data_IF_486333562016
#
_entry.id   IF_486333562016
#
_cell.length_a   1.000
_cell.length_b   1.000
_cell.length_c   1.000
_cell.angle_alpha   90.00
_cell.angle_beta   90.00
_cell.angle_gamma   90.00
#
_symmetry.space_group_name_H-M   'P 1'
#
loop_
_entity.id
_entity.type
_entity.pdbx_description
1 polymer ?
#
# COMPACT_ATOMS: atom_id res chain seq x y z
N UNK A 1 -19.00 -0.16 28.06
CA UNK A 1 -19.04 0.01 29.47
C UNK A 1 -18.51 1.05 30.13
N UNK A 2 -17.55 1.44 30.00
CA UNK A 2 -16.70 2.42 31.11
C UNK A 2 -17.27 3.61 30.52
N UNK A 3 -17.76 4.34 29.25
CA UNK A 3 -18.53 5.44 28.94
C UNK A 3 -19.78 5.76 28.96
N UNK A 4 -20.45 4.20 29.39
CA UNK A 4 -21.79 4.36 29.82
C UNK A 4 -21.92 4.66 31.14
N UNK A 5 -21.46 4.15 31.84
CA UNK A 5 -21.28 4.84 33.77
C UNK A 5 -20.85 6.40 34.09
N UNK A 6 -20.08 6.70 33.11
CA UNK A 6 -19.68 8.03 33.17
C UNK A 6 -20.86 8.99 33.00
N UNK A 7 -21.61 8.86 31.76
CA UNK A 7 -22.80 9.87 31.41
C UNK A 7 -24.27 9.33 32.18
N UNK A 8 -24.71 10.41 32.53
CA UNK A 8 -26.07 10.19 33.48
C UNK A 8 -26.94 10.31 32.45
N UNK A 9 -27.43 8.94 33.27
CA UNK A 9 -28.92 7.88 32.26
C UNK A 9 -30.60 8.49 32.20
N UNK A 10 -30.14 10.36 32.27
CA UNK A 10 -31.14 11.25 32.48
C UNK A 10 -32.36 11.12 31.28
N UNK A 11 -32.12 10.25 30.12
CA UNK A 11 -33.09 10.07 28.89
C UNK A 11 -33.53 8.55 28.55
N UNK A 12 -34.64 8.28 28.13
CA UNK A 12 -35.41 7.31 28.41
C UNK A 12 -34.85 6.48 26.90
N UNK A 13 -34.16 7.03 26.16
CA UNK A 13 -33.29 6.33 24.93
C UNK A 13 -31.84 6.21 25.63
N UNK A 14 -31.76 6.36 26.44
CA UNK A 14 -29.76 6.17 27.22
C UNK A 14 -30.11 4.98 27.89
N UNK A 15 -31.19 4.88 28.37
CA UNK A 15 -31.35 3.47 29.39
C UNK A 15 -31.93 2.16 28.21
N UNK A 16 -32.46 3.04 27.28
CA UNK A 16 -32.97 1.65 26.15
C UNK A 16 -31.55 0.94 25.55
N UNK A 17 -31.06 2.21 25.29
CA UNK A 17 -29.20 1.85 24.53
C UNK A 17 -28.68 1.17 25.16
N UNK A 18 -28.34 1.55 26.94
CA UNK A 18 -27.60 0.20 28.15
C UNK A 18 -28.12 -0.73 27.99
N UNK A 19 -29.66 -1.19 28.02
CA UNK A 19 -30.38 -2.28 27.93
C UNK A 19 -30.10 -3.24 26.36
N UNK A 20 -30.03 -2.61 25.75
CA UNK A 20 -29.39 -3.30 24.33
C UNK A 20 -28.27 -3.87 24.05
N UNK A 21 -27.36 -3.06 24.94
CA UNK A 21 -25.69 -3.09 24.80
C UNK A 21 -25.58 -4.22 26.28
N UNK A 22 -26.57 -4.16 26.93
CA UNK A 22 -26.10 -5.18 27.86
C UNK A 22 -26.35 -6.63 28.23
N UNK A 23 -27.72 -6.61 27.29
CA UNK A 23 -28.66 -7.79 27.26
C UNK A 23 -29.31 -8.28 25.90
N UNK A 24 -28.42 -7.72 24.69
CA UNK A 24 -28.90 -7.94 23.82
C UNK A 24 -27.65 -7.88 22.78
N UNK A 25 -26.78 -7.73 22.76
CA UNK A 25 -25.56 -6.94 22.19
C UNK A 25 -25.96 -8.15 20.87
N UNK A 26 -25.60 -9.27 21.33
CA UNK A 26 -25.43 -10.32 19.67
C UNK A 26 -26.60 -10.41 18.66
N UNK A 27 -27.74 -10.15 19.33
CA UNK A 27 -28.83 -9.79 18.43
C UNK A 27 -28.84 -8.30 17.53
N UNK A 28 -28.42 -7.53 18.56
CA UNK A 28 -28.27 -6.08 17.96
C UNK A 28 -27.19 -5.86 16.47
N UNK A 29 -25.87 -6.58 16.89
CA UNK A 29 -24.96 -6.89 16.31
C UNK A 29 -25.09 -7.14 14.50
N UNK A 30 -26.49 -8.14 15.02
CA UNK A 30 -26.99 -9.12 13.82
C UNK A 30 -28.44 -8.62 13.28
N UNK A 31 -27.95 -7.27 13.47
CA UNK A 31 -29.55 -6.15 13.23
C UNK A 31 -30.86 -6.89 13.03
N UNK A 32 -31.19 -7.44 14.10
CA UNK A 32 -32.21 -8.18 14.55
C UNK A 32 -33.18 -7.42 14.88
N UNK A 33 -33.68 -6.40 14.48
CA UNK A 33 -34.10 -5.35 15.05
C UNK A 33 -35.91 -5.11 15.02
N UNK A 34 -36.47 -5.91 14.30
CA UNK A 34 -37.60 -6.29 14.77
C UNK A 34 -37.86 -7.38 15.82
N UNK A 35 -37.24 -8.06 15.65
CA UNK A 35 -36.93 -9.03 17.27
C UNK A 35 -36.42 -8.54 18.46
N UNK A 36 -36.00 -7.32 18.11
CA UNK A 36 -35.62 -6.07 19.63
C UNK A 36 -36.75 -5.46 20.01
N UNK A 37 -37.02 -4.81 18.49
CA UNK A 37 -38.43 -3.86 19.05
C UNK A 37 -39.55 -4.66 19.75
N UNK A 38 -39.92 -5.72 19.47
CA UNK A 38 -40.91 -6.91 19.94
C UNK A 38 -40.76 -7.15 21.75
N UNK A 39 -39.29 -7.24 21.64
CA UNK A 39 -39.03 -8.12 22.80
C UNK A 39 -38.57 -7.19 24.10
N UNK A 40 -38.62 -5.94 23.33
CA UNK A 40 -38.31 -4.61 24.08
C UNK A 40 -39.73 -3.89 24.32
N UNK A 41 -40.90 -4.28 24.02
CA UNK A 41 -42.05 -3.52 23.86
C UNK A 41 -41.62 -2.23 23.43
N UNK A 42 -41.20 -1.21 22.44
CA UNK A 42 -40.49 -0.24 22.40
C UNK A 42 -41.02 0.29 20.73
N UNK A 43 -41.24 1.05 20.74
CA UNK A 43 -42.17 1.84 19.45
C UNK A 43 -40.48 2.12 18.65
N UNK A 44 -40.64 2.12 17.32
CA UNK A 44 -39.56 2.01 16.07
C UNK A 44 -39.10 3.45 16.42
N UNK A 45 -39.37 4.65 16.74
CA UNK A 45 -39.22 6.07 17.00
C UNK A 45 -38.20 5.66 18.35
N UNK A 46 -38.63 5.46 19.40
CA UNK A 46 -38.06 5.31 20.59
C UNK A 46 -36.54 4.58 20.41
N UNK A 47 -36.94 3.20 19.55
CA UNK A 47 -35.89 2.28 19.12
C UNK A 47 -34.71 3.08 18.34
N UNK A 48 -35.08 4.27 17.73
CA UNK A 48 -34.13 4.89 16.57
C UNK A 48 -33.27 5.55 17.82
N UNK A 49 -33.91 6.47 18.46
CA UNK A 49 -33.49 6.98 19.12
C UNK A 49 -32.29 6.60 20.01
N UNK A 50 -32.64 5.52 20.77
CA UNK A 50 -31.83 4.61 21.51
C UNK A 50 -30.56 4.04 20.64
N UNK A 51 -30.64 3.72 19.18
CA UNK A 51 -29.73 3.45 18.20
C UNK A 51 -28.68 4.98 17.87
N UNK A 52 -28.96 5.47 17.61
CA UNK A 52 -28.48 6.74 17.43
C UNK A 52 -27.81 7.44 18.72
N UNK A 53 -27.65 6.65 20.28
CA UNK A 53 -27.32 6.96 21.27
C UNK A 53 -25.81 5.46 21.36
N UNK A 54 -26.19 4.83 21.20
CA UNK A 54 -25.42 3.68 20.88
C UNK A 54 -24.19 4.15 19.60
N UNK A 55 -24.62 4.69 18.26
CA UNK A 55 -24.04 4.87 17.51
C UNK A 55 -22.84 6.39 17.55
N UNK A 56 -23.28 7.26 19.02
CA UNK A 56 -22.30 8.06 19.57
C UNK A 56 -21.30 7.65 20.89
N UNK A 57 -21.55 6.10 21.11
CA UNK A 57 -20.76 5.55 21.60
C UNK A 57 -19.30 5.43 21.40
N UNK A 58 -18.14 5.42 21.30
CA UNK A 58 -17.44 4.52 20.71
C UNK A 58 -17.23 3.64 21.65
N UNK A 59 -17.35 1.97 20.32
CA UNK A 59 -17.25 0.96 20.57
C UNK A 59 -15.71 0.50 21.51
N UNK A 60 -14.71 1.21 21.49
CA UNK A 60 -13.52 1.27 22.10
C UNK A 60 -12.75 2.53 22.00
N UNK A 61 -12.63 2.89 23.41
CA UNK A 61 -12.15 4.59 23.45
C UNK A 61 -10.57 4.33 23.34
N UNK A 62 -10.18 3.08 23.95
CA UNK A 62 -8.39 2.69 23.77
C UNK A 62 -7.98 2.97 22.19
N UNK A 63 -8.47 3.04 21.28
CA UNK A 63 -8.06 3.11 20.05
C UNK A 63 -7.81 3.88 19.72
N UNK A 64 -7.76 5.26 20.42
CA UNK A 64 -6.55 6.21 19.81
C UNK A 64 -5.24 6.55 20.12
N UNK A 65 -4.98 5.55 21.49
CA UNK A 65 -3.25 5.03 21.71
C UNK A 65 -2.94 3.81 21.63
N UNK A 66 -3.33 3.23 20.93
CA UNK A 66 -2.90 1.66 20.33
C UNK A 66 -2.27 2.14 18.92
N UNK A 67 -1.13 3.03 18.39
CA UNK A 67 -0.45 2.72 17.25
C UNK A 67 -0.51 0.92 17.22
N UNK A 68 -1.36 0.96 15.81
CA UNK A 68 -1.38 -0.18 15.51
C UNK A 68 -2.97 -1.14 15.49
N UNK A 69 -3.79 -0.43 16.06
CA UNK A 69 -5.24 -0.89 16.03
C UNK A 69 -6.38 -0.05 15.21
N UNK A 70 -5.96 0.51 14.04
CA UNK A 70 -6.95 0.84 13.21
C UNK A 70 -6.47 0.04 11.80
N UNK A 71 -7.74 -0.65 10.89
CA UNK A 71 -7.51 -1.11 10.01
C UNK A 71 -6.38 -0.80 9.38
N UNK A 72 -5.08 -2.08 8.93
CA UNK A 72 -4.20 -2.00 8.79
C UNK A 72 -4.19 -2.46 7.42
N UNK A 73 -5.12 -1.62 6.67
CA UNK A 73 -5.05 -1.80 5.27
C UNK A 73 -3.50 -1.38 4.65
N UNK A 74 -3.12 -3.27 4.20
CA UNK A 74 -2.28 -2.83 3.32
C UNK A 74 -1.63 -1.46 2.70
N UNK A 75 -0.98 -1.04 2.65
CA UNK A 75 -0.45 0.30 2.13
C UNK A 75 0.32 -0.21 0.56
N UNK A 76 -0.42 -0.27 0.05
CA UNK A 76 0.03 -0.90 -1.70
C UNK A 76 1.08 0.30 -2.06
N UNK A 77 2.13 0.49 -1.68
CA UNK A 77 2.93 0.71 -2.65
C UNK A 77 2.62 1.04 -4.39
N UNK A 78 2.83 2.18 -5.05
CA UNK A 78 2.23 1.53 -6.73
C UNK A 78 3.82 1.83 -7.12
N UNK A 79 3.68 0.63 -8.21
CA UNK A 79 4.99 1.07 -9.43
C UNK A 79 5.06 1.86 -10.37
N UNK A 80 3.89 2.38 -10.54
CA UNK A 80 3.60 3.30 -11.26
C UNK A 80 2.97 4.38 -10.61
N UNK A 81 3.29 5.75 -10.80
CA UNK A 81 2.49 7.01 -10.95
C UNK A 81 1.71 7.47 -12.61
N UNK A 82 0.24 7.78 -12.73
CA UNK A 82 0.15 8.34 -13.74
C UNK A 82 -0.71 9.31 -13.20
N UNK A 83 -0.44 11.16 -13.92
CA UNK A 83 -1.12 11.83 -13.93
C UNK A 83 -1.89 12.29 -15.53
N UNK A 84 -2.53 12.51 -15.19
CA UNK A 84 -4.10 13.04 -16.17
C UNK A 84 -4.40 14.51 -16.27
N UNK A 85 -3.61 15.41 -16.77
CA UNK A 85 -3.63 17.20 -16.90
C UNK A 85 -3.95 17.47 -18.32
N UNK A 86 -4.83 18.51 -18.44
CA UNK A 86 -4.80 18.90 -20.29
C UNK A 86 -4.71 18.26 -21.27
N UNK A 87 -5.39 16.87 -21.01
CA UNK A 87 -5.70 16.32 -22.22
C UNK A 87 -4.12 15.29 -22.68
N UNK A 88 -3.54 15.60 -21.65
CA UNK A 88 -2.24 14.73 -21.44
C UNK A 88 -2.02 13.47 -20.26
N UNK A 89 -1.04 12.23 -20.81
CA UNK A 89 -0.68 11.62 -19.43
C UNK A 89 0.40 11.89 -19.33
N UNK A 90 0.55 11.98 -18.00
CA UNK A 90 2.51 12.03 -17.57
C UNK A 90 2.05 10.41 -16.71
N UNK A 91 3.11 9.92 -17.91
CA UNK A 91 3.43 8.57 -16.63
C UNK A 91 5.28 8.64 -16.41
N UNK A 92 5.10 8.08 -14.91
CA UNK A 92 6.39 8.04 -14.19
C UNK A 92 6.43 6.74 -13.07
N UNK A 93 7.59 5.82 -13.61
CA UNK A 93 7.96 4.86 -11.94
C UNK A 93 7.88 5.46 -10.70
N UNK A 94 7.48 5.25 -10.02
CA UNK A 94 7.79 5.45 -8.41
C UNK A 94 8.60 4.59 -8.35
N UNK A 95 10.26 5.15 -8.67
CA UNK A 95 11.54 3.87 -8.06
C UNK A 95 11.59 4.76 -6.86
N UNK A 96 10.64 4.93 -6.26
CA UNK A 96 11.50 5.64 -4.87
C UNK A 96 12.95 6.52 -4.38
N UNK A 97 13.69 6.09 -3.97
CA UNK A 97 14.92 6.62 -3.57
C UNK A 97 15.98 5.71 -3.52
N UNK A 98 15.80 5.27 -5.40
CA UNK A 98 16.83 4.28 -5.92
C UNK A 98 18.12 4.98 -6.04
N UNK A 99 19.31 4.89 -5.47
CA UNK A 99 20.39 5.38 -6.05
C UNK A 99 20.57 5.52 -7.33
N UNK A 100 21.55 5.83 -8.10
CA UNK A 100 22.17 5.45 -9.22
C UNK A 100 22.84 4.46 -8.69
N UNK A 101 23.19 3.41 -9.33
CA UNK A 101 24.23 2.15 -9.31
C UNK A 101 25.34 2.32 -9.86
N UNK A 102 26.77 2.72 -9.41
CA UNK A 102 27.83 3.17 -10.20
C UNK A 102 29.13 2.06 -9.56
N UNK A 103 29.63 2.01 -10.74
CA UNK A 103 30.87 1.03 -10.63
C UNK A 103 32.01 1.75 -9.52
N UNK A 104 32.66 1.10 -8.67
CA UNK A 104 33.58 1.98 -7.84
C UNK A 104 34.84 1.96 -8.67
N UNK A 105 35.48 3.36 -8.87
CA UNK A 105 36.76 3.56 -9.82
C UNK A 105 37.86 2.58 -9.04
N UNK A 106 38.03 2.74 -7.88
CA UNK A 106 38.89 1.83 -7.16
C UNK A 106 39.66 0.71 -6.83
N UNK A 107 38.72 -0.09 -8.08
CA UNK A 107 39.01 -1.49 -8.10
C UNK A 107 39.85 -0.94 -9.68
N UNK A 108 39.19 -0.41 -10.70
CA UNK A 108 39.75 0.05 -11.94
C UNK A 108 41.22 0.27 -11.93
N UNK A 109 41.41 1.44 -10.69
CA UNK A 109 42.59 1.85 -10.69
C UNK A 109 43.82 0.31 -9.96
N UNK A 110 43.28 -0.28 -8.64
CA UNK A 110 43.94 -1.51 -8.69
C UNK A 110 44.62 -2.22 -9.40
N UNK A 111 43.31 -2.74 -10.84
CA UNK A 111 43.80 -3.39 -11.42
C UNK A 111 44.98 -2.91 -12.76
N UNK A 112 44.79 -1.45 -12.62
CA UNK A 112 46.36 -0.94 -13.68
C UNK A 112 47.32 -1.14 -12.89
N UNK A 113 47.21 -1.34 -11.23
CA UNK A 113 48.65 -1.06 -10.29
C UNK A 113 49.01 -2.42 -10.47
N UNK A 114 48.66 -3.20 -10.89
CA UNK A 114 49.21 -4.91 -11.01
C UNK A 114 49.28 -5.12 -12.17
N UNK A 115 49.37 -4.35 -13.42
CA UNK A 115 49.96 -4.34 -14.85
C UNK A 115 51.36 -3.56 -15.07
N UNK A 116 52.23 -4.41 -15.03
CA UNK A 116 54.14 -3.44 -15.04
C UNK A 116 53.56 -2.82 -16.87
N UNK A 117 54.36 -1.82 -16.55
CA UNK A 117 54.45 -0.93 -17.72
C UNK A 117 54.71 -1.39 -18.84
N UNK A 118 55.50 -2.64 -18.99
CA UNK A 118 55.21 -3.61 -20.38
C UNK A 118 53.84 -4.48 -21.08
N UNK A 119 52.62 -3.81 -20.10
CA UNK A 119 51.40 -4.43 -20.00
C UNK A 119 51.69 -6.01 -19.63
N UNK A 120 52.54 -6.65 -19.19
CA UNK A 120 52.23 -7.84 -18.18
C UNK A 120 51.96 -7.99 -16.85
N UNK A 121 51.14 -9.36 -16.34
CA UNK A 121 51.00 -9.41 -15.45
C UNK A 121 51.47 -10.16 -14.56
N UNK A 122 52.01 -10.23 -13.12
CA UNK A 122 53.04 -10.87 -12.25
C UNK A 122 52.19 -12.01 -12.37
N UNK A 123 52.37 -13.50 -12.19
CA UNK A 123 51.38 -14.42 -12.06
C UNK A 123 51.25 -15.06 -10.62
N UNK A 124 51.51 -14.21 -9.57
CA UNK A 124 50.83 -13.42 -8.37
C UNK A 124 49.80 -12.62 -8.00
N UNK A 125 49.64 -12.00 -9.13
CA UNK A 125 48.49 -10.76 -8.92
C UNK A 125 47.47 -11.50 -10.37
N UNK A 126 47.84 -12.62 -10.78
CA UNK A 126 46.80 -13.29 -11.96
C UNK A 126 45.54 -13.45 -11.39
N UNK A 127 45.30 -14.11 -10.63
CA UNK A 127 44.03 -14.57 -9.52
C UNK A 127 43.69 -13.47 -9.36
N UNK A 128 43.97 -12.15 -8.68
CA UNK A 128 43.16 -11.21 -8.23
C UNK A 128 43.07 -10.14 -9.04
N UNK A 129 43.79 -10.52 -10.45
CA UNK A 129 42.88 -9.32 -11.21
C UNK A 129 41.50 -9.90 -12.13
N UNK A 130 41.64 -11.25 -11.94
CA UNK A 130 40.58 -12.39 -12.82
C UNK A 130 39.15 -12.25 -11.90
N UNK A 131 39.59 -12.10 -10.47
CA UNK A 131 38.48 -11.87 -10.10
C UNK A 131 38.10 -10.62 -9.89
N UNK A 132 38.60 -10.02 -9.36
CA UNK A 132 38.48 -8.32 -9.56
C UNK A 132 37.35 -8.00 -11.24
N UNK A 133 37.83 -8.13 -12.23
CA UNK A 133 37.26 -8.33 -13.34
C UNK A 133 36.26 -9.04 -13.71
N UNK A 134 35.94 -10.08 -13.19
CA UNK A 134 34.86 -10.62 -13.01
C UNK A 134 33.71 -10.18 -11.94
N UNK A 135 34.34 -9.58 -11.20
CA UNK A 135 33.41 -8.83 -10.03
C UNK A 135 32.87 -7.42 -10.67
N UNK A 136 33.45 -6.66 -11.91
CA UNK A 136 33.20 -5.45 -12.86
C UNK A 136 32.45 -6.06 -13.26
N UNK A 137 32.44 -7.03 -14.30
CA UNK A 137 31.44 -6.96 -15.47
C UNK A 137 30.10 -7.95 -14.79
N UNK A 138 30.18 -8.47 -13.52
CA UNK A 138 29.08 -9.20 -13.06
C UNK A 138 28.23 -7.59 -12.50
N UNK A 139 28.66 -6.17 -11.81
CA UNK A 139 28.44 -5.26 -11.69
C UNK A 139 27.72 -4.40 -12.57
N UNK A 140 28.59 -4.44 -14.20
CA UNK A 140 28.06 -3.87 -15.60
C UNK A 140 26.96 -4.90 -15.91
N UNK A 141 26.91 -6.07 -15.79
CA UNK A 141 25.49 -6.70 -16.07
C UNK A 141 24.19 -6.84 -14.78
N UNK A 142 24.48 -6.25 -13.97
CA UNK A 142 23.64 -6.17 -12.87
C UNK A 142 23.20 -4.42 -13.52
N UNK A 143 23.80 -3.38 -13.59
CA UNK A 143 23.65 -2.13 -13.75
C UNK A 143 22.96 -2.00 -15.24
N UNK A 144 23.09 -2.80 -16.40
CA UNK A 144 22.63 -3.04 -17.21
C UNK A 144 20.92 -3.83 -17.13
N UNK A 145 20.70 -4.47 -16.32
CA UNK A 145 20.08 -5.50 -16.16
C UNK A 145 18.81 -4.51 -15.57
N UNK A 146 18.84 -3.51 -14.44
CA UNK A 146 18.49 -2.41 -13.77
C UNK A 146 17.42 -1.42 -15.04
N UNK A 147 18.56 -1.07 -15.72
CA UNK A 147 17.94 -0.36 -16.93
C UNK A 147 16.77 -0.62 -18.15
N UNK A 148 17.51 -2.16 -18.22
CA UNK A 148 16.18 -2.90 -19.19
C UNK A 148 15.46 -3.36 -18.12
N UNK A 149 15.04 -3.46 -16.89
CA UNK A 149 13.71 -3.44 -16.27
C UNK A 149 13.10 -2.31 -16.50
N UNK A 150 13.95 -0.80 -16.06
CA UNK A 150 13.29 0.02 -15.95
C UNK A 150 12.50 0.08 -17.36
N UNK A 151 13.28 0.26 -18.86
CA UNK A 151 12.81 0.36 -19.58
C UNK A 151 11.48 -0.84 -20.27
N UNK A 152 11.48 -1.86 -19.88
CA UNK A 152 10.89 -2.73 -20.27
C UNK A 152 9.10 -2.28 -19.33
N UNK A 153 9.28 -2.05 -17.95
CA UNK A 153 8.63 -1.60 -17.48
C UNK A 153 7.48 -0.32 -18.23
N UNK A 154 8.55 0.46 -18.15
CA UNK A 154 7.80 1.94 -19.03
C UNK A 154 7.14 1.65 -20.17
N UNK A 155 8.07 0.80 -21.36
CA UNK A 155 6.94 0.69 -22.33
C UNK A 155 5.88 -0.12 -22.27
N UNK A 156 5.99 -1.41 -21.41
CA UNK A 156 4.82 -2.31 -21.46
C UNK A 156 3.91 -1.30 -20.76
N UNK A 157 3.87 0.18 -19.59
CA UNK A 157 2.25 0.64 -19.04
C UNK A 157 2.31 1.24 -20.12
N UNK A 158 3.05 1.77 -20.85
CA UNK A 158 2.89 2.75 -22.32
C UNK A 158 1.82 2.54 -23.06
N UNK A 159 2.14 0.68 -23.35
CA UNK A 159 1.24 0.24 -24.26
C UNK A 159 0.03 -0.07 -23.52
N UNK A 160 -0.10 -0.42 -22.33
CA UNK A 160 -1.23 -0.40 -21.24
C UNK A 160 -1.87 0.64 -21.47
N UNK A 161 -1.72 1.65 -21.53
CA UNK A 161 -2.24 3.17 -21.29
C UNK A 161 -3.18 3.53 -22.81
N UNK A 162 -2.06 3.28 -23.92
CA UNK A 162 -2.34 3.74 -25.12
C UNK A 162 -3.78 2.69 -25.31
N UNK A 163 -3.44 1.38 -25.05
CA UNK A 163 -4.59 0.50 -25.41
C UNK A 163 -6.12 0.86 -23.89
N UNK A 164 -5.64 1.82 -23.03
CA UNK A 164 -6.58 1.89 -22.14
C UNK A 164 -7.13 3.48 -21.58
N UNK A 165 -6.41 4.14 -22.97
CA UNK A 165 -7.03 5.32 -22.77
C UNK A 165 -7.84 6.14 -22.38
N UNK A 166 -9.20 5.50 -23.00
CA UNK A 166 -10.57 6.31 -21.73
C UNK A 166 -10.80 5.71 -20.61
N UNK A 167 -10.23 4.55 -19.95
CA UNK A 167 -10.71 4.00 -18.92
C UNK A 167 -9.51 4.89 -17.81
N UNK A 168 -8.24 5.13 -18.62
CA UNK A 168 -7.19 6.25 -17.33
C UNK A 168 -7.83 7.52 -17.62
N UNK A 169 -8.99 8.04 -18.33
CA UNK A 169 -9.31 9.24 -17.97
C UNK A 169 -10.02 9.54 -16.80
N UNK A 170 -11.15 8.76 -17.11
CA UNK A 170 -12.26 8.92 -15.98
C UNK A 170 -12.33 8.11 -14.59
N UNK A 171 -11.24 6.62 -14.63
CA UNK A 171 -11.53 5.73 -14.25
C UNK A 171 -12.80 4.81 -14.34
N UNK A 172 -13.74 4.83 -14.91
CA UNK A 172 -15.27 3.90 -15.82
C UNK A 172 -14.74 2.57 -15.73
N UNK A 173 -15.02 1.90 -15.30
CA UNK A 173 -14.57 0.50 -15.48
C UNK A 173 -15.11 -0.07 -16.78
N UNK A 174 -16.47 0.83 -17.31
CA UNK A 174 -17.06 -0.21 -18.09
C UNK A 174 -16.69 0.29 -19.77
N UNK A 175 -14.84 1.15 -19.93
CA UNK A 175 -14.27 1.49 -21.05
C UNK A 175 -13.16 0.46 -20.46
N UNK A 176 -13.09 -0.07 -19.64
CA UNK A 176 -12.07 -1.83 -19.75
C UNK A 176 -11.92 -2.00 -21.06
N UNK A 177 -10.98 -2.18 -21.73
CA UNK A 177 -10.99 -3.38 -22.87
C UNK A 177 -10.70 -4.27 -22.56
N UNK A 178 -11.15 -5.88 -22.73
CA UNK A 178 -9.98 -7.22 -22.84
C UNK A 178 -8.13 -7.12 -23.10
N UNK A 179 -7.78 -7.58 -22.14
CA UNK A 179 -6.23 -8.13 -22.40
C UNK A 179 -6.01 -9.40 -22.41
N UNK A 180 -5.02 -10.07 -23.41
CA UNK A 180 -5.08 -11.38 -23.01
C UNK A 180 -3.41 -10.92 -23.50
N UNK A 181 -2.50 -11.46 -22.57
CA UNK A 181 -1.26 -11.93 -22.79
C UNK A 181 -1.01 -13.02 -23.35
N UNK A 182 -0.43 -13.11 -24.88
CA UNK A 182 -0.45 -14.10 -25.59
C UNK A 182 1.31 -14.60 -25.61
#
# INVERSE_FOLDING_TARGET
MLQLDQENLNTRSRRLARKIVECYFDEFVKKHYEKLMARLQVSEDEFREAIEEITRLSPKPGNLYSEGGADTTPYVTPDFILDYHEGHFDLTLNSGNLPEARINHRYIEMMRGMVDSDGRVKEKDREAIQFVKSKIDSAKWFISAIKQRHDTLMRTMQEILDYQQEYFKDGNKSKLRPMILK
#
